data_IF_710294013870
#
_entry.id   IF_710294013870
#
_cell.length_a   1.000
_cell.length_b   1.000
_cell.length_c   1.000
_cell.angle_alpha   90.00
_cell.angle_beta   90.00
_cell.angle_gamma   90.00
#
_symmetry.space_group_name_H-M   'P 1'
#
loop_
_entity.id
_entity.type
_entity.pdbx_description
1 polymer ?
#
# COMPACT_ATOMS: atom_id res chain seq x y z
N UNK A 1 15.31 -29.20 47.20
CA UNK A 1 15.49 -28.70 45.62
C UNK A 1 14.57 -29.40 44.79
N UNK A 2 13.31 -28.74 45.03
CA UNK A 2 11.99 -29.76 43.96
C UNK A 2 10.96 -29.19 44.42
N UNK A 3 10.45 -27.90 44.28
CA UNK A 3 9.87 -27.06 44.49
C UNK A 3 9.08 -26.12 43.35
N UNK A 4 10.42 -25.57 41.80
CA UNK A 4 10.04 -24.29 40.85
C UNK A 4 9.91 -24.68 40.13
N UNK A 5 9.73 -26.04 39.77
CA UNK A 5 9.24 -26.24 38.09
C UNK A 5 7.47 -26.43 38.06
N UNK A 6 6.23 -26.41 39.06
CA UNK A 6 4.87 -26.14 38.55
C UNK A 6 4.73 -24.71 38.65
N UNK A 7 4.95 -23.84 38.71
CA UNK A 7 4.92 -22.59 38.29
C UNK A 7 4.92 -22.10 36.69
N UNK A 8 5.77 -22.67 36.24
CA UNK A 8 5.85 -22.55 34.29
C UNK A 8 4.82 -23.11 33.28
N UNK A 9 3.93 -24.25 34.04
CA UNK A 9 3.31 -24.57 32.83
C UNK A 9 1.60 -24.03 33.51
N UNK A 10 1.58 -23.33 34.18
CA UNK A 10 0.69 -22.67 35.19
C UNK A 10 -0.20 -21.39 33.96
N UNK A 11 1.38 -21.22 33.83
CA UNK A 11 1.50 -19.71 32.87
C UNK A 11 0.64 -19.91 31.49
N UNK A 12 1.16 -21.30 30.92
CA UNK A 12 1.25 -21.82 29.70
C UNK A 12 -0.45 -21.60 29.57
N UNK A 13 -1.32 -22.10 30.46
CA UNK A 13 -2.70 -22.25 30.47
C UNK A 13 -4.01 -21.37 30.46
N UNK A 14 -3.13 -20.11 30.35
CA UNK A 14 -4.14 -18.94 31.16
C UNK A 14 -3.99 -17.90 29.58
N UNK A 15 -3.36 -18.20 28.47
CA UNK A 15 -3.26 -17.76 27.53
C UNK A 15 -4.83 -17.70 27.11
N UNK A 16 -5.70 -17.24 27.54
CA UNK A 16 -6.92 -17.61 26.69
C UNK A 16 -6.93 -16.52 25.21
N UNK A 17 -6.69 -17.53 24.47
CA UNK A 17 -7.08 -17.07 22.93
C UNK A 17 -8.62 -16.52 22.79
N UNK A 18 -8.32 -15.60 22.55
CA UNK A 18 -9.10 -15.07 21.98
C UNK A 18 -8.48 -15.01 20.56
N UNK A 19 -9.47 -15.93 20.36
CA UNK A 19 -9.81 -15.90 19.03
C UNK A 19 -10.66 -15.14 18.37
N UNK A 20 -10.11 -14.02 18.00
CA UNK A 20 -11.18 -12.84 17.12
C UNK A 20 -11.48 -13.67 16.29
N UNK A 21 -12.92 -14.46 15.85
CA UNK A 21 -12.90 -15.11 15.30
C UNK A 21 -13.78 -13.87 13.94
N UNK A 22 -12.76 -13.83 12.76
CA UNK A 22 -13.34 -13.22 12.12
C UNK A 22 -14.96 -13.30 11.55
N UNK A 23 -15.90 -12.20 11.31
CA UNK A 23 -17.18 -12.84 11.47
C UNK A 23 -17.21 -13.71 9.83
N UNK A 24 -17.79 -14.59 10.05
CA UNK A 24 -18.09 -15.52 8.36
C UNK A 24 -19.22 -14.82 7.68
N UNK A 25 -19.37 -14.42 6.51
CA UNK A 25 -19.79 -13.67 5.51
C UNK A 25 -21.25 -14.08 5.99
N UNK A 26 -21.48 -15.16 6.36
CA UNK A 26 -22.94 -15.40 6.60
C UNK A 26 -23.54 -14.78 7.85
N UNK A 27 -22.70 -14.39 8.94
CA UNK A 27 -22.83 -13.52 10.33
C UNK A 27 -23.73 -11.96 9.66
N UNK A 28 -23.18 -11.38 8.44
CA UNK A 28 -23.63 -9.97 7.65
C UNK A 28 -24.99 -10.05 7.36
N UNK A 29 -26.11 -9.18 7.94
CA UNK A 29 -27.23 -9.07 7.49
C UNK A 29 -27.29 -7.93 6.30
N UNK A 30 -27.86 -8.11 5.44
CA UNK A 30 -28.37 -7.50 4.20
C UNK A 30 -29.22 -5.96 4.81
N UNK A 31 -29.13 -4.64 4.39
CA UNK A 31 -29.37 -3.13 5.13
C UNK A 31 -30.72 -3.13 3.60
N UNK A 32 -31.51 -2.29 3.98
CA UNK A 32 -32.65 -2.12 2.93
C UNK A 32 -32.05 -0.81 3.02
N UNK A 33 -31.60 -0.57 1.26
CA UNK A 33 -31.18 0.60 0.73
C UNK A 33 -32.10 1.48 0.15
N UNK A 34 -31.79 3.06 0.36
CA UNK A 34 -32.64 3.70 -0.85
C UNK A 34 -32.47 3.96 -2.03
N UNK A 35 -32.74 4.37 -2.90
CA UNK A 35 -32.43 4.54 -4.15
C UNK A 35 -30.91 4.45 -4.77
N UNK A 36 -30.18 3.88 -5.23
CA UNK A 36 -28.85 3.71 -5.21
C UNK A 36 -28.29 3.72 -6.88
N UNK A 37 -29.22 3.95 -7.68
CA UNK A 37 -29.18 3.94 -9.36
C UNK A 37 -27.91 4.92 -9.23
N UNK A 38 -27.70 6.46 -8.77
CA UNK A 38 -27.08 7.09 -9.24
C UNK A 38 -25.52 6.91 -8.26
N UNK A 39 -25.18 5.76 -7.57
CA UNK A 39 -24.05 5.98 -6.59
C UNK A 39 -23.08 5.39 -7.36
N UNK A 40 -21.47 6.10 -7.24
CA UNK A 40 -20.93 5.66 -7.81
C UNK A 40 -19.69 6.05 -6.87
N UNK A 41 -19.83 6.76 -5.99
CA UNK A 41 -18.51 7.00 -4.65
C UNK A 41 -19.32 6.43 -3.25
N UNK A 42 -18.20 6.34 -2.54
CA UNK A 42 -18.45 5.74 -0.99
C UNK A 42 -17.96 7.16 0.25
N UNK A 43 -18.82 7.43 0.78
CA UNK A 43 -17.96 8.48 1.77
C UNK A 43 -18.32 7.72 3.10
N UNK A 44 -17.05 7.13 4.08
CA UNK A 44 -17.31 6.70 5.31
C UNK A 44 -16.69 7.54 6.40
N UNK A 45 -17.52 7.87 6.99
CA UNK A 45 -16.77 8.83 8.09
C UNK A 45 -17.76 8.44 9.57
N UNK A 46 -17.15 8.91 10.86
CA UNK A 46 -18.09 8.30 11.79
C UNK A 46 -19.18 9.22 12.05
N UNK A 47 -20.29 8.87 12.11
CA UNK A 47 -21.52 9.80 12.35
C UNK A 47 -22.13 8.80 13.18
N UNK A 48 -22.85 9.48 14.20
CA UNK A 48 -23.96 9.36 15.55
C UNK A 48 -25.53 10.10 14.38
N UNK A 49 -25.92 9.13 14.28
CA UNK A 49 -27.46 9.76 14.27
C UNK A 49 -28.29 10.71 15.35
N UNK A 50 -27.39 11.51 16.56
CA UNK A 50 -28.09 11.59 17.57
C UNK A 50 -27.24 11.52 18.61
N UNK A 51 -27.49 10.98 19.63
CA UNK A 51 -26.30 11.23 21.16
C UNK A 51 -25.03 10.59 21.14
N UNK A 52 -24.27 11.38 21.33
CA UNK A 52 -23.14 10.22 21.87
C UNK A 52 -22.52 9.22 22.19
N UNK A 53 -22.10 8.16 21.38
CA UNK A 53 -22.20 6.67 22.07
C UNK A 53 -20.61 6.29 21.72
N UNK A 54 -20.22 5.31 22.21
CA UNK A 54 -18.85 4.76 21.80
C UNK A 54 -18.99 3.40 20.74
N UNK A 55 -18.68 4.22 19.51
CA UNK A 55 -18.53 3.53 18.47
C UNK A 55 -17.62 2.29 18.42
N UNK A 56 -18.34 1.01 17.74
CA UNK A 56 -17.13 0.00 17.61
C UNK A 56 -16.06 0.15 16.90
N UNK A 57 -15.27 -0.69 17.03
CA UNK A 57 -14.26 -1.05 16.04
C UNK A 57 -14.29 -1.84 14.62
N UNK A 58 -14.65 -0.84 13.81
CA UNK A 58 -15.22 -1.64 12.47
C UNK A 58 -15.10 -1.63 11.14
N UNK A 59 -14.64 -2.64 10.35
CA UNK A 59 -13.71 -2.24 8.94
C UNK A 59 -14.88 -2.52 8.52
N UNK A 60 -14.48 -1.31 7.15
CA UNK A 60 -15.76 -1.59 6.02
C UNK A 60 -14.78 -2.12 4.71
N UNK A 61 -15.51 -3.28 4.53
CA UNK A 61 -14.80 -3.82 3.19
C UNK A 61 -15.52 -3.87 1.64
N UNK A 62 -14.98 -2.95 0.88
CA UNK A 62 -15.39 -3.23 -0.65
C UNK A 62 -14.97 -3.89 -1.68
N UNK A 63 -15.93 -4.46 -2.47
CA UNK A 63 -15.74 -5.58 -3.28
C UNK A 63 -16.52 -5.26 -4.45
N UNK A 64 -16.58 -6.12 -5.25
CA UNK A 64 -16.72 -5.66 -6.80
C UNK A 64 -18.00 -6.98 -6.71
N UNK A 65 -19.20 -7.01 -7.41
CA UNK A 65 -20.31 -7.93 -8.03
C UNK A 65 -19.28 -8.69 -8.95
N UNK A 66 -19.55 -9.97 -8.86
CA UNK A 66 -19.03 -11.14 -10.00
C UNK A 66 -18.91 -10.54 -11.38
N UNK A 67 -18.05 -10.77 -12.06
CA UNK A 67 -18.02 -10.59 -13.04
C UNK A 67 -19.21 -10.76 -14.26
N UNK A 68 -20.02 -9.93 -14.71
CA UNK A 68 -20.85 -9.84 -15.91
C UNK A 68 -22.49 -10.27 -14.74
N UNK A 69 -22.40 -10.09 -13.66
CA UNK A 69 -23.42 -9.41 -12.91
C UNK A 69 -24.14 -8.24 -12.71
N UNK A 70 -26.07 -8.49 -13.34
CA UNK A 70 -26.65 -7.31 -12.64
C UNK A 70 -26.76 -7.16 -11.48
N UNK A 71 -25.86 -7.38 -10.34
CA UNK A 71 -25.88 -7.19 -9.42
C UNK A 71 -25.76 -5.96 -8.63
N UNK A 72 -27.12 -5.54 -7.95
CA UNK A 72 -27.21 -3.51 -7.83
C UNK A 72 -26.32 -3.92 -6.60
N UNK A 73 -26.02 -2.69 -5.93
CA UNK A 73 -25.63 -2.27 -4.88
C UNK A 73 -25.66 -2.63 -3.83
N UNK A 74 -24.92 -3.55 -2.71
CA UNK A 74 -25.68 -4.32 -1.50
C UNK A 74 -24.75 -3.79 -0.68
N UNK A 75 -25.69 -3.69 0.86
CA UNK A 75 -24.83 -2.97 1.62
C UNK A 75 -24.96 -4.21 2.85
N UNK A 76 -24.20 -5.09 3.62
CA UNK A 76 -24.26 -5.99 5.02
C UNK A 76 -23.80 -5.55 6.17
N UNK A 77 -24.18 -5.78 7.19
CA UNK A 77 -23.94 -5.12 8.43
C UNK A 77 -23.56 -6.74 9.59
N UNK A 78 -22.28 -6.37 10.36
CA UNK A 78 -22.20 -7.49 11.45
C UNK A 78 -21.90 -6.32 12.62
N UNK A 79 -22.21 -6.32 13.27
CA UNK A 79 -23.74 -7.10 14.12
C UNK A 79 -25.35 -6.35 12.97
N UNK A 80 -26.28 -7.33 12.64
CA UNK A 80 -27.15 -6.73 12.09
C UNK A 80 -27.63 -5.31 12.67
N UNK A 81 -28.06 -4.47 11.49
CA UNK A 81 -27.98 -2.87 11.63
C UNK A 81 -27.02 -2.04 12.38
N UNK A 82 -26.22 -2.59 12.25
CA UNK A 82 -24.88 -1.80 12.91
C UNK A 82 -24.98 -0.18 12.51
N UNK A 83 -25.21 0.12 11.17
CA UNK A 83 -25.10 0.74 10.03
C UNK A 83 -26.56 1.40 9.69
N UNK A 84 -26.88 2.34 9.31
CA UNK A 84 -27.57 2.61 8.26
C UNK A 84 -27.03 3.25 7.36
N UNK A 85 -27.80 3.28 5.72
CA UNK A 85 -26.90 3.36 4.33
C UNK A 85 -27.91 4.67 4.10
N UNK A 86 -27.36 6.19 3.64
CA UNK A 86 -27.94 7.14 2.79
C UNK A 86 -27.57 7.50 1.59
N UNK A 87 -27.77 8.41 0.79
CA UNK A 87 -27.52 8.71 -0.36
C UNK A 87 -27.47 10.26 -0.18
N UNK A 88 -26.36 11.40 0.05
CA UNK A 88 -25.64 12.43 -0.23
C UNK A 88 -24.57 13.02 -1.41
N UNK A 89 -25.41 13.60 -2.28
CA UNK A 89 -24.70 13.97 -3.92
C UNK A 89 -23.82 12.65 -4.48
N UNK A 90 -24.48 11.68 -4.55
CA UNK A 90 -23.86 11.02 -5.17
C UNK A 90 -22.94 9.76 -4.15
N UNK A 91 -22.43 10.19 -2.77
CA UNK A 91 -22.09 9.08 -2.00
C UNK A 91 -22.83 8.37 -1.79
N UNK A 92 -22.74 7.02 -0.87
CA UNK A 92 -23.41 6.04 -0.19
C UNK A 92 -22.76 6.80 0.90
N UNK A 93 -23.69 6.99 2.20
CA UNK A 93 -22.78 7.70 3.30
C UNK A 93 -23.62 6.50 4.52
N UNK A 94 -23.05 6.34 5.43
CA UNK A 94 -23.06 5.84 6.49
C UNK A 94 -23.35 6.52 7.97
N UNK A 95 -24.23 6.60 8.58
CA UNK A 95 -24.12 6.45 10.42
C UNK A 95 -24.51 5.30 10.90
N UNK A 96 -23.98 5.47 12.31
CA UNK A 96 -23.90 4.39 12.93
C UNK A 96 -25.49 4.37 14.34
N UNK A 97 -25.69 3.24 13.84
CA UNK A 97 -27.32 2.78 14.63
C UNK A 97 -26.96 2.92 16.02
N UNK A 98 -27.72 3.44 17.27
CA UNK A 98 -28.16 4.19 18.38
C UNK A 98 -27.94 2.84 19.35
N UNK A 99 -28.68 1.92 19.05
CA UNK A 99 -29.59 0.79 19.16
C UNK A 99 -28.32 -0.18 19.74
N UNK A 100 -27.75 -0.45 18.76
CA UNK A 100 -26.83 -1.51 18.35
C UNK A 100 -24.71 -1.12 18.19
N UNK A 101 -24.95 -0.18 18.56
CA UNK A 101 -23.24 0.46 18.41
C UNK A 101 -23.08 0.29 19.57
N UNK A 102 -23.34 0.75 20.74
CA UNK A 102 -23.18 1.02 22.02
C UNK A 102 -22.92 -0.65 23.23
N UNK A 103 -23.82 -1.57 22.37
CA UNK A 103 -23.25 -3.29 22.87
C UNK A 103 -21.97 -3.85 22.02
N UNK A 104 -21.94 -3.15 20.76
CA UNK A 104 -20.92 -4.25 20.07
C UNK A 104 -19.41 -3.57 20.55
N UNK A 105 -18.90 -4.69 20.60
CA UNK A 105 -17.32 -4.51 20.76
C UNK A 105 -16.87 -4.47 19.14
N UNK A 106 -16.95 -4.79 18.42
CA UNK A 106 -17.15 -5.01 16.92
C UNK A 106 -17.62 -5.20 15.99
N UNK A 107 -17.15 -4.28 14.83
CA UNK A 107 -18.38 -4.48 13.30
C UNK A 107 -17.89 -4.62 12.13
N UNK A 108 -18.52 -5.32 11.54
CA UNK A 108 -18.01 -5.03 9.71
C UNK A 108 -19.04 -4.58 9.17
N UNK A 109 -18.98 -3.73 7.95
CA UNK A 109 -19.90 -3.32 6.86
C UNK A 109 -19.08 -4.00 5.46
N UNK A 110 -19.90 -5.05 4.48
CA UNK A 110 -19.22 -5.45 3.58
C UNK A 110 -20.33 -4.81 2.33
N UNK A 111 -19.46 -3.76 1.53
CA UNK A 111 -20.05 -3.57 0.74
C UNK A 111 -19.99 -4.10 -0.53
N UNK A 112 -21.18 -4.47 -1.58
CA UNK A 112 -20.69 -4.99 -2.69
C UNK A 112 -21.57 -4.19 -3.84
N UNK A 113 -20.33 -3.86 -4.78
CA UNK A 113 -21.02 -2.93 -6.11
C UNK A 113 -20.69 -3.52 -7.48
N UNK A 114 -20.79 -3.11 -8.55
CA UNK A 114 -20.69 -3.17 -9.55
C UNK A 114 -19.22 -3.22 -9.93
N UNK A 115 -18.47 -4.23 -10.63
CA UNK A 115 -16.99 -3.86 -10.83
C UNK A 115 -16.93 -2.84 -11.49
N UNK A 116 -17.25 -1.66 -12.52
CA UNK A 116 -17.41 -1.14 -13.43
C UNK A 116 -18.13 0.31 -12.74
N UNK A 117 -18.59 0.36 -11.52
CA UNK A 117 -19.12 1.64 -10.61
C UNK A 117 -18.68 2.24 -10.02
N UNK A 118 -17.86 1.65 -9.18
CA UNK A 118 -16.72 2.46 -8.42
C UNK A 118 -16.16 3.70 -8.84
N UNK A 119 -16.47 4.80 -8.56
CA UNK A 119 -15.51 6.02 -8.95
C UNK A 119 -14.33 6.20 -7.82
N UNK A 120 -14.89 6.28 -6.64
CA UNK A 120 -13.99 6.75 -5.69
C UNK A 120 -14.74 6.38 -4.43
N UNK A 121 -13.75 6.67 -3.57
CA UNK A 121 -13.62 6.20 -1.57
C UNK A 121 -13.24 7.03 -0.68
N UNK A 122 -14.11 7.92 0.14
CA UNK A 122 -13.47 8.61 0.65
C UNK A 122 -13.52 8.16 2.13
N UNK A 123 -12.56 7.92 3.08
CA UNK A 123 -12.14 7.21 4.17
C UNK A 123 -11.82 8.84 5.68
N UNK A 124 -13.14 8.86 6.60
CA UNK A 124 -12.54 9.32 7.78
C UNK A 124 -12.60 9.55 9.00
N UNK A 125 -12.39 10.08 9.98
CA UNK A 125 -12.15 9.62 11.27
C UNK A 125 -12.58 8.83 11.87
N UNK A 126 -10.79 8.18 11.60
CA UNK A 126 -10.36 6.70 12.19
C UNK A 126 -11.30 5.66 11.70
N UNK A 127 -11.78 5.65 10.69
CA UNK A 127 -11.86 4.49 10.38
C UNK A 127 -11.53 3.40 9.30
N UNK A 128 -11.52 2.59 9.58
CA UNK A 128 -10.70 1.35 8.73
C UNK A 128 -11.47 0.87 7.64
N UNK A 129 -10.76 1.16 6.32
CA UNK A 129 -11.81 0.89 5.03
C UNK A 129 -10.62 0.05 3.98
N UNK A 130 -10.92 -0.89 3.48
CA UNK A 130 -10.30 -2.42 2.68
C UNK A 130 -11.74 -2.66 1.06
N UNK A 131 -10.46 -2.20 0.11
CA UNK A 131 -11.20 -2.18 -1.44
C UNK A 131 -10.82 -3.46 -1.87
N UNK A 132 -11.15 -4.58 -1.76
CA UNK A 132 -10.92 -5.81 -2.09
C UNK A 132 -10.50 -5.58 -4.22
N UNK A 133 -10.16 -6.31 -4.33
CA UNK A 133 -9.34 -6.87 -5.96
C UNK A 133 -11.04 -7.08 -7.08
N UNK A 134 -11.21 -6.28 -8.26
CA UNK A 134 -11.79 -6.75 -9.63
C UNK A 134 -12.74 -5.55 -9.88
N UNK A 135 -12.45 -4.15 -8.87
CA UNK A 135 -12.99 -2.76 -9.73
C UNK A 135 -11.81 -3.03 -10.90
N UNK A 136 -12.48 -1.86 -12.29
CA UNK A 136 -12.20 -2.00 -12.94
C UNK A 136 -11.82 0.15 -13.06
N UNK A 137 -12.30 0.58 -12.43
CA UNK A 137 -12.48 1.66 -12.31
C UNK A 137 -11.89 1.64 -10.57
N UNK A 138 -11.10 3.23 -10.62
CA UNK A 138 -10.90 4.17 -9.62
C UNK A 138 -10.44 4.95 -9.94
N UNK A 139 -10.81 6.53 -9.42
CA UNK A 139 -10.05 7.74 -10.01
C UNK A 139 -10.25 8.44 -8.73
N UNK A 140 -10.71 8.32 -7.37
CA UNK A 140 -10.50 9.00 -6.64
C UNK A 140 -10.09 8.63 -5.26
N UNK A 141 -8.93 8.68 -4.50
CA UNK A 141 -9.27 8.05 -2.99
C UNK A 141 -8.57 8.86 -2.12
N UNK A 142 -9.60 9.12 -1.13
CA UNK A 142 -8.92 9.93 0.14
C UNK A 142 -8.81 9.13 1.77
N UNK A 143 -8.44 9.90 2.21
CA UNK A 143 -8.11 9.35 3.78
C UNK A 143 -7.77 10.27 4.75
N UNK A 144 -8.25 10.68 5.27
CA UNK A 144 -8.29 11.75 6.37
C UNK A 144 -8.40 11.64 7.81
N UNK A 145 -8.38 12.34 8.78
CA UNK A 145 -8.09 12.04 10.26
C UNK A 145 -8.09 10.77 11.41
N UNK A 146 -6.83 10.48 10.54
CA UNK A 146 -6.86 9.14 11.33
C UNK A 146 -7.47 8.04 10.41
N UNK A 147 -7.97 7.91 9.67
CA UNK A 147 -8.31 7.24 8.86
C UNK A 147 -7.53 6.22 7.93
N UNK A 148 -7.81 4.94 8.06
CA UNK A 148 -6.79 4.05 7.33
C UNK A 148 -7.39 3.46 6.37
N UNK A 149 -7.26 3.40 4.84
CA UNK A 149 -7.66 3.19 3.25
C UNK A 149 -6.30 2.08 2.97
N UNK A 150 -7.12 1.03 2.54
CA UNK A 150 -6.19 0.14 1.63
C UNK A 150 -6.71 0.07 0.08
N UNK A 151 -5.99 -0.04 -0.51
CA UNK A 151 -6.89 -0.51 -1.99
C UNK A 151 -6.08 -1.23 -2.80
N UNK A 152 -6.55 -2.42 -3.25
CA UNK A 152 -6.10 -3.00 -4.42
C UNK A 152 -6.37 -2.61 -5.62
N UNK A 153 -6.20 -2.26 -6.76
CA UNK A 153 -6.25 -1.68 -7.84
C UNK A 153 -5.89 -2.96 -8.90
N UNK A 154 -5.53 -4.13 -8.46
CA UNK A 154 -4.64 -5.32 -9.84
C UNK A 154 -5.68 -5.07 -10.59
N UNK A 155 -6.70 -4.87 -10.60
CA UNK A 155 -7.77 -5.60 -11.58
C UNK A 155 -8.19 -3.68 -12.61
N UNK A 156 -7.08 -2.85 -12.16
CA UNK A 156 -7.96 -1.60 -12.81
C UNK A 156 -7.66 -1.52 -14.52
N UNK A 157 -8.93 -0.90 -15.25
CA UNK A 157 -8.47 -1.32 -16.88
C UNK A 157 -8.55 0.09 -17.46
N UNK A 158 -7.41 -0.13 -18.48
CA UNK A 158 -6.97 1.34 -19.10
C UNK A 158 -6.15 2.47 -18.69
N UNK A 159 -5.80 3.66 -19.05
CA UNK A 159 -5.16 4.94 -18.60
C UNK A 159 -5.93 5.72 -17.69
N UNK A 160 -5.88 5.14 -16.17
CA UNK A 160 -5.92 5.50 -15.37
C UNK A 160 -5.58 6.21 -14.45
N UNK A 161 -5.68 7.57 -14.51
CA UNK A 161 -5.53 8.83 -13.73
C UNK A 161 -6.17 8.50 -12.13
N UNK A 162 -4.98 8.29 -11.29
CA UNK A 162 -5.47 8.50 -9.88
C UNK A 162 -5.65 9.59 -9.37
N UNK A 163 -5.97 10.26 -8.81
CA UNK A 163 -5.99 11.32 -7.61
C UNK A 163 -6.07 10.73 -6.33
N UNK A 164 -5.05 10.88 -5.62
CA UNK A 164 -5.04 10.57 -3.99
C UNK A 164 -4.72 11.99 -3.12
N UNK A 165 -5.54 12.01 -2.07
CA UNK A 165 -5.44 12.94 -1.21
C UNK A 165 -5.52 12.27 0.48
N UNK A 166 -4.59 12.38 1.08
CA UNK A 166 -3.77 11.71 2.40
C UNK A 166 -3.61 12.63 3.71
N UNK A 167 -4.92 12.85 4.82
CA UNK A 167 -4.23 13.87 5.69
C UNK A 167 -4.58 14.15 6.88
N UNK A 168 -3.96 14.69 7.99
CA UNK A 168 -5.02 14.80 9.02
C UNK A 168 -4.03 13.17 9.86
N UNK A 169 -2.69 12.94 9.86
CA UNK A 169 -2.69 11.88 10.51
C UNK A 169 -2.70 10.18 10.03
N UNK A 170 -3.86 10.41 8.56
CA UNK A 170 -4.72 9.08 8.06
C UNK A 170 -3.00 8.41 7.32
N UNK A 171 -3.37 7.18 7.10
CA UNK A 171 -2.82 6.11 6.13
C UNK A 171 -3.46 5.43 4.96
N UNK A 172 -2.65 5.48 3.98
CA UNK A 172 -3.23 5.05 2.86
C UNK A 172 -1.97 4.04 2.03
N UNK A 173 -2.54 3.05 1.79
CA UNK A 173 -2.04 1.99 1.10
C UNK A 173 -2.60 0.99 -0.75
N UNK A 174 -2.01 1.77 -1.74
CA UNK A 174 -2.58 1.48 -2.80
C UNK A 174 -2.25 0.41 -3.14
N UNK A 175 -1.91 -0.77 -3.84
CA UNK A 175 -1.59 -1.51 -4.96
C UNK A 175 -1.87 -1.74 -6.23
N UNK A 176 -1.22 -0.81 -7.11
CA UNK A 176 -1.62 -1.40 -8.85
C UNK A 176 -0.69 -2.62 -8.97
N UNK A 177 -1.65 -3.42 -9.74
CA UNK A 177 -0.88 -4.55 -10.89
C UNK A 177 -0.69 -4.63 -12.00
N UNK A 178 -1.07 -3.09 -12.59
CA UNK A 178 -0.57 -2.65 -13.69
C UNK A 178 -0.01 -0.98 -14.14
N UNK A 179 1.02 -1.05 -14.50
CA UNK A 179 1.10 0.74 -15.01
C UNK A 179 -0.19 1.72 -15.00
N UNK A 180 -0.34 2.28 -14.18
CA UNK A 180 -1.50 3.54 -14.24
C UNK A 180 -0.53 4.76 -14.80
N UNK A 181 -1.52 5.62 -15.60
CA UNK A 181 -0.51 6.45 -16.73
C UNK A 181 -0.77 7.87 -15.77
N UNK A 182 -1.77 8.07 -14.74
CA UNK A 182 -1.59 9.54 -13.97
C UNK A 182 -1.79 9.00 -12.73
N UNK A 183 -1.03 9.65 -12.17
CA UNK A 183 -0.58 9.53 -10.56
C UNK A 183 -0.62 11.13 -9.79
N UNK A 184 -1.90 11.83 -9.24
CA UNK A 184 -1.84 13.06 -8.35
C UNK A 184 -2.17 12.68 -7.13
N UNK A 185 -0.97 12.98 -5.94
CA UNK A 185 -0.91 12.89 -5.01
C UNK A 185 -0.33 14.12 -4.01
N UNK A 186 -1.78 14.57 -3.27
CA UNK A 186 -1.60 15.30 -2.36
C UNK A 186 -1.73 14.63 -1.03
N UNK A 187 -0.42 14.86 -0.33
CA UNK A 187 -0.99 14.29 1.53
C UNK A 187 0.29 15.24 2.32
N UNK A 188 -0.05 14.58 3.37
CA UNK A 188 0.07 15.46 4.76
C UNK A 188 0.24 14.51 5.88
N UNK A 189 0.16 12.94 5.17
CA UNK A 189 0.65 12.04 5.90
C UNK A 189 0.84 10.98 5.38
N UNK A 190 0.73 9.99 5.66
CA UNK A 190 1.41 8.22 5.30
C UNK A 190 0.64 8.11 4.20
N UNK A 191 1.51 7.41 2.80
CA UNK A 191 1.53 6.71 1.48
C UNK A 191 2.57 6.00 1.22
N UNK A 192 1.59 4.63 1.16
CA UNK A 192 2.62 3.53 0.26
C UNK A 192 1.89 2.83 -0.86
N UNK A 193 2.42 3.31 -1.82
CA UNK A 193 2.15 3.40 -3.07
C UNK A 193 2.96 2.17 -3.81
N UNK A 194 2.60 1.00 -4.30
CA UNK A 194 3.28 -0.22 -4.89
C UNK A 194 2.53 -0.30 -6.59
N UNK A 195 3.48 -0.47 -7.37
CA UNK A 195 2.97 -0.86 -8.60
C UNK A 195 4.08 0.35 -9.65
N UNK A 196 4.14 0.05 -11.24
CA UNK A 196 4.61 1.30 -11.84
C UNK A 196 3.80 2.10 -12.54
N UNK A 197 4.35 3.47 -12.81
CA UNK A 197 3.88 4.70 -13.02
C UNK A 197 4.39 4.23 -14.88
N UNK A 198 3.53 4.69 -15.30
CA UNK A 198 3.87 5.02 -16.86
C UNK A 198 3.52 6.47 -17.98
N UNK A 199 3.08 7.23 -17.05
CA UNK A 199 2.01 8.37 -17.16
C UNK A 199 3.07 9.50 -16.68
N UNK A 200 2.11 10.37 -16.18
CA UNK A 200 2.55 11.68 -15.83
C UNK A 200 2.09 10.92 -13.96
N UNK A 201 3.06 12.01 -13.54
CA UNK A 201 3.09 11.99 -12.05
C UNK A 201 3.27 13.34 -11.09
N UNK A 202 2.47 13.99 -10.54
CA UNK A 202 2.33 15.16 -9.45
C UNK A 202 2.08 14.78 -7.50
N UNK A 203 3.37 14.09 -7.34
CA UNK A 203 3.42 14.02 -5.98
C UNK A 203 4.17 15.06 -5.37
N UNK A 204 3.20 15.33 -3.94
CA UNK A 204 2.87 16.52 -2.97
C UNK A 204 3.10 15.99 -1.56
N UNK A 205 3.92 15.47 -0.89
CA UNK A 205 3.74 15.22 0.10
C UNK A 205 4.62 16.12 1.38
N UNK A 206 3.75 16.18 2.62
CA UNK A 206 4.39 17.12 3.52
C UNK A 206 4.57 15.72 4.92
N UNK A 207 4.08 14.59 4.33
CA UNK A 207 4.01 13.33 5.43
C UNK A 207 4.98 12.11 4.96
N UNK A 208 5.00 10.90 5.55
CA UNK A 208 5.95 10.01 5.08
C UNK A 208 5.60 9.15 3.44
N UNK A 209 6.58 9.26 2.51
CA UNK A 209 6.34 8.85 1.28
C UNK A 209 7.15 7.66 0.90
N UNK A 210 5.96 6.25 0.78
CA UNK A 210 6.68 5.13 0.12
C UNK A 210 5.96 4.95 -1.10
N UNK A 211 7.33 4.62 -2.18
CA UNK A 211 6.79 4.17 -3.66
C UNK A 211 7.52 2.73 -3.46
N UNK A 212 6.93 1.54 -4.21
CA UNK A 212 7.24 0.20 -4.49
C UNK A 212 7.22 -0.01 -6.09
N UNK A 213 7.93 0.44 -7.07
CA UNK A 213 7.73 0.15 -8.66
C UNK A 213 8.35 1.46 -9.26
N UNK A 214 8.69 1.12 -10.37
CA UNK A 214 9.08 2.28 -11.89
C UNK A 214 8.52 3.36 -12.07
N UNK A 215 9.10 4.84 -12.06
CA UNK A 215 8.87 5.93 -12.47
C UNK A 215 9.12 5.33 -14.18
N UNK A 216 8.10 4.80 -15.14
CA UNK A 216 8.37 4.49 -16.30
C UNK A 216 7.58 5.46 -17.17
N UNK A 217 7.69 6.26 -17.44
CA UNK A 217 6.80 7.45 -18.22
C UNK A 217 7.73 8.01 -19.36
N UNK A 218 7.13 8.34 -20.57
CA UNK A 218 7.51 9.28 -21.29
C UNK A 218 7.21 11.15 -20.92
N UNK A 219 6.42 10.92 -20.18
CA UNK A 219 5.29 12.10 -19.29
C UNK A 219 6.43 12.50 -18.09
N UNK A 220 6.32 13.60 -17.83
CA UNK A 220 6.92 14.79 -16.35
C UNK A 220 6.00 13.85 -14.94
N UNK A 221 7.19 12.86 -14.34
CA UNK A 221 6.79 12.95 -13.00
C UNK A 221 7.57 13.89 -12.23
N UNK A 222 6.78 14.80 -11.66
CA UNK A 222 7.27 15.88 -10.43
C UNK A 222 7.23 15.65 -8.70
N UNK A 223 8.42 14.62 -7.80
CA UNK A 223 7.73 15.10 -6.80
C UNK A 223 8.30 15.80 -6.16
N UNK A 224 7.39 16.10 -4.78
CA UNK A 224 7.78 16.94 -4.33
C UNK A 224 7.81 16.40 -2.40
N UNK A 225 8.60 16.09 -1.71
CA UNK A 225 8.85 15.74 -0.48
C UNK A 225 9.44 16.67 0.52
N UNK A 226 8.93 16.99 1.60
CA UNK A 226 9.17 17.78 2.73
C UNK A 226 9.14 16.95 3.99
N UNK A 227 8.81 15.58 4.02
CA UNK A 227 9.41 14.33 5.24
C UNK A 227 10.16 13.26 4.46
N UNK A 228 10.13 12.08 4.96
CA UNK A 228 10.95 11.37 4.68
C UNK A 228 10.29 10.53 3.48
N UNK A 229 11.28 10.07 2.21
CA UNK A 229 10.63 9.36 1.16
C UNK A 229 11.53 8.55 0.84
N UNK A 230 10.62 7.19 -0.13
CA UNK A 230 11.64 5.94 -0.16
C UNK A 230 11.19 5.75 -1.09
N UNK A 231 11.69 5.38 -2.65
CA UNK A 231 11.65 5.32 -3.61
C UNK A 231 12.03 3.77 -4.39
N UNK A 232 11.68 2.71 -3.90
CA UNK A 232 12.22 1.23 -4.60
C UNK A 232 11.62 0.89 -6.18
N UNK A 233 12.73 1.93 -6.90
CA UNK A 233 12.34 1.76 -8.35
C UNK A 233 13.55 2.43 -8.89
N UNK A 234 13.46 2.75 -10.46
CA UNK A 234 14.17 3.28 -11.16
C UNK A 234 13.61 4.37 -11.30
N UNK A 235 14.04 5.77 -11.42
CA UNK A 235 13.58 7.18 -12.13
C UNK A 235 14.22 7.39 -13.30
N UNK A 236 13.09 7.53 -14.47
CA UNK A 236 13.58 7.77 -16.09
C UNK A 236 13.93 9.47 -16.39
N UNK A 237 14.75 9.59 -17.14
CA UNK A 237 15.20 11.43 -17.26
C UNK A 237 13.95 12.30 -17.21
N UNK A 238 12.57 11.90 -17.70
CA UNK A 238 11.88 13.22 -17.41
C UNK A 238 10.87 13.24 -15.82
N UNK A 239 11.92 12.53 -14.43
CA UNK A 239 11.32 12.63 -13.29
C UNK A 239 12.10 13.63 -12.59
N UNK A 240 11.64 14.54 -11.94
CA UNK A 240 12.25 15.64 -11.43
C UNK A 240 12.10 15.19 -9.54
N UNK A 241 12.55 15.36 -8.82
CA UNK A 241 12.22 15.19 -7.67
C UNK A 241 13.05 16.49 -7.02
N UNK A 242 12.16 16.91 -6.00
CA UNK A 242 12.19 18.07 -4.92
C UNK A 242 11.98 17.24 -3.48
N UNK A 243 13.54 17.88 -2.45
CA UNK A 243 13.17 17.39 -1.47
C UNK A 243 13.51 18.29 -0.59
N UNK A 244 12.70 18.59 0.49
CA UNK A 244 12.41 19.36 1.12
C UNK A 244 13.17 19.75 2.53
N UNK A 245 13.81 20.87 3.54
CA UNK A 245 14.29 20.97 4.29
C UNK A 245 14.42 19.88 5.43
N UNK A 246 15.31 19.18 5.88
CA UNK A 246 15.52 17.91 6.72
C UNK A 246 14.84 17.26 6.63
N UNK A 247 14.35 16.80 5.14
CA UNK A 247 13.84 15.67 4.51
C UNK A 247 14.58 14.60 3.92
N UNK A 248 14.68 13.43 4.29
CA UNK A 248 15.74 12.08 3.55
C UNK A 248 14.73 11.53 2.84
N UNK A 249 16.03 11.58 1.66
CA UNK A 249 15.25 10.73 0.33
C UNK A 249 15.82 9.08 0.05
N UNK A 250 15.06 8.19 -0.32
CA UNK A 250 16.06 6.81 -0.62
C UNK A 250 15.59 6.49 -1.78
N UNK A 251 16.57 6.20 -2.76
CA UNK A 251 16.33 5.45 -3.81
C UNK A 251 17.13 4.33 -4.27
N UNK A 252 16.30 3.22 -4.23
CA UNK A 252 17.33 1.88 -4.47
C UNK A 252 17.59 1.60 -6.15
N UNK A 253 16.64 2.15 -6.69
CA UNK A 253 16.75 1.57 -8.63
C UNK A 253 17.94 2.77 -8.47
N UNK A 254 18.07 2.68 -10.46
CA UNK A 254 18.55 3.22 -11.24
C UNK A 254 17.99 4.77 -11.25
N UNK A 255 18.58 5.86 -11.21
CA UNK A 255 18.49 7.60 -11.15
C UNK A 255 18.66 8.22 -12.38
N UNK A 256 18.09 8.18 -13.61
CA UNK A 256 18.43 8.80 -14.50
C UNK A 256 17.95 10.52 -14.51
N UNK A 257 16.20 10.47 -13.81
CA UNK A 257 16.28 11.22 -13.78
C UNK A 257 17.27 12.68 -12.93
N UNK A 258 16.22 14.13 -12.47
CA UNK A 258 16.89 15.04 -11.84
C UNK A 258 16.59 15.22 -9.74
N UNK A 259 17.52 15.15 -9.39
CA UNK A 259 17.12 15.20 -7.97
C UNK A 259 17.61 16.50 -7.32
N UNK A 260 17.08 17.06 -6.71
CA UNK A 260 17.05 18.42 -6.12
C UNK A 260 16.96 18.55 -4.64
N UNK A 261 17.73 18.77 -3.92
CA UNK A 261 17.89 18.95 -2.44
C UNK A 261 18.20 20.02 -1.45
N UNK A 262 16.99 19.93 -1.00
CA UNK A 262 16.94 21.71 0.01
C UNK A 262 18.16 21.13 1.29
N UNK A 263 18.38 22.48 1.90
CA UNK A 263 19.34 22.26 3.29
C UNK A 263 19.30 21.86 3.72
N UNK A 264 20.22 20.64 4.67
CA UNK A 264 20.20 19.77 5.77
C UNK A 264 18.82 18.44 5.27
N UNK A 265 18.88 18.03 4.22
CA UNK A 265 18.57 17.15 3.57
C UNK A 265 19.86 15.61 3.25
N UNK A 266 19.33 14.56 3.68
CA UNK A 266 20.17 13.45 3.18
C UNK A 266 19.39 12.97 1.96
N UNK A 267 20.53 12.44 0.66
CA UNK A 267 19.90 11.72 -0.66
C UNK A 267 20.52 10.55 -0.87
N UNK A 268 20.24 9.32 -0.19
CA UNK A 268 20.81 7.61 -0.36
C UNK A 268 20.36 7.58 -1.90
N UNK A 269 21.24 7.54 -2.87
CA UNK A 269 20.95 6.94 -4.20
C UNK A 269 22.32 5.81 -4.73
N UNK A 270 21.82 4.89 -6.12
CA UNK A 270 23.13 4.34 -6.62
C UNK A 270 24.00 5.28 -6.65
N UNK A 271 23.82 6.36 -7.36
CA UNK A 271 24.77 7.55 -8.02
C UNK A 271 24.23 9.18 -7.70
N UNK A 272 25.03 9.46 -7.48
CA UNK A 272 24.77 11.35 -7.33
C UNK A 272 24.90 12.06 -8.34
N UNK A 273 24.99 11.24 -9.90
CA UNK A 273 25.40 11.76 -10.59
C UNK A 273 24.07 13.09 -11.09
N UNK A 274 23.12 12.52 -10.83
CA UNK A 274 22.06 12.99 -11.24
C UNK A 274 21.45 14.25 -9.97
N UNK A 275 22.40 14.62 -8.96
CA UNK A 275 21.94 14.84 -7.93
C UNK A 275 22.65 16.40 -7.42
N UNK A 276 21.29 17.50 -7.38
CA UNK A 276 21.64 18.58 -7.28
C UNK A 276 21.21 19.23 -5.76
N UNK A 277 22.42 19.82 -5.06
CA UNK A 277 22.56 19.90 -3.67
C UNK A 277 22.45 21.43 -2.97
N UNK A 278 21.66 21.36 -2.53
CA UNK A 278 21.60 22.84 -1.51
C UNK A 278 23.03 23.18 -0.80
N UNK A 279 23.63 23.93 -0.10
CA UNK A 279 24.24 24.54 1.15
C UNK A 279 23.71 23.31 1.97
N UNK A 280 24.56 22.71 2.62
CA UNK A 280 24.73 21.29 3.54
C UNK A 280 23.40 20.28 3.56
N UNK A 281 23.14 20.16 2.25
CA UNK A 281 22.54 18.52 1.68
C UNK A 281 24.07 18.21 1.78
N UNK A 282 23.76 16.55 2.00
CA UNK A 282 24.19 15.73 1.60
C UNK A 282 23.88 14.62 0.72
N UNK A 283 24.30 13.96 0.04
CA UNK A 283 24.42 13.18 -1.09
C UNK A 283 25.68 11.36 -0.76
N UNK A 284 24.55 10.45 -0.26
CA UNK A 284 25.40 9.36 0.23
C UNK A 284 25.32 8.30 -1.01
N UNK A 285 26.02 7.71 -2.03
CA UNK A 285 26.03 7.10 -3.27
C UNK A 285 26.36 5.77 -2.05
N UNK A 286 25.06 5.04 -2.44
CA UNK A 286 25.02 3.45 -2.14
C UNK A 286 25.75 2.37 -3.53
N UNK A 287 26.77 2.53 -3.07
CA UNK A 287 27.39 1.60 -3.79
C UNK A 287 26.94 0.57 -3.65
N UNK A 288 26.43 0.11 -5.11
CA UNK A 288 25.94 -1.60 -5.39
C UNK A 288 26.85 -2.47 -4.53
N UNK A 289 26.50 -3.19 -3.90
CA UNK A 289 27.28 -3.88 -3.41
C UNK A 289 27.85 -4.95 -4.20
N UNK A 290 29.33 -4.54 -5.00
CA UNK A 290 29.69 -5.55 -5.84
C UNK A 290 29.65 -6.81 -4.98
N UNK A 291 28.58 -7.74 -4.74
CA UNK A 291 28.41 -9.04 -4.43
C UNK A 291 29.02 -10.07 -5.51
N UNK A 292 30.21 -10.22 -5.30
CA UNK A 292 31.01 -10.76 -6.71
C UNK A 292 30.44 -12.12 -5.97
N UNK A 293 29.99 -12.97 -6.34
CA UNK A 293 29.88 -14.34 -6.61
C UNK A 293 30.46 -15.14 -6.53
N UNK A 294 31.74 -15.63 -5.96
CA UNK A 294 32.64 -16.38 -6.82
C UNK A 294 32.52 -17.61 -6.53
N UNK A 295 32.00 -17.89 -7.99
CA UNK A 295 31.28 -19.36 -8.64
C UNK A 295 32.51 -19.86 -8.61
N UNK A 296 33.28 -21.19 -7.60
CA UNK A 296 33.94 -22.14 -8.32
C UNK A 296 33.58 -23.28 -8.07
N UNK A 297 33.71 -23.83 -10.10
CA UNK A 297 33.69 -24.98 -10.19
C UNK A 297 34.29 -25.38 -10.22
N UNK A 298 34.33 -27.11 -9.54
CA UNK A 298 35.15 -27.58 -9.78
C UNK A 298 34.79 -28.93 -10.92
N UNK A 299 35.39 -29.19 -11.88
CA UNK A 299 35.41 -30.22 -12.97
C UNK A 299 35.36 -31.45 -12.62
N UNK A 300 35.44 -32.04 -11.50
CA UNK A 300 35.63 -33.17 -10.80
C UNK A 300 34.35 -33.58 -9.98
N UNK A 301 33.09 -32.50 -9.87
CA UNK A 301 32.02 -32.94 -9.08
C UNK A 301 31.05 -32.09 -9.88
N UNK A 302 30.00 -32.51 -9.99
CA UNK A 302 29.02 -31.73 -10.62
C UNK A 302 27.83 -31.11 -9.40
N UNK A 303 29.23 -30.60 -8.11
CA UNK A 303 28.52 -29.48 -7.08
C UNK A 303 28.81 -27.97 -7.78
N UNK A 304 28.14 -27.48 -7.37
CA UNK A 304 28.38 -25.83 -7.52
C UNK A 304 28.38 -25.38 -6.26
N UNK A 305 29.70 -24.96 -5.57
CA UNK A 305 30.08 -24.45 -4.68
C UNK A 305 30.15 -22.90 -4.48
N UNK A 306 29.20 -21.72 -3.94
CA UNK A 306 29.73 -20.30 -3.89
C UNK A 306 30.00 -20.04 -2.42
N UNK A 307 30.71 -19.26 -2.04
CA UNK A 307 30.82 -18.46 -0.76
C UNK A 307 30.51 -17.57 -0.71
N UNK A 308 29.66 -16.51 -0.26
CA UNK A 308 29.22 -15.27 -0.29
C UNK A 308 30.00 -14.63 0.93
N UNK A 309 30.61 -13.28 0.79
CA UNK A 309 31.69 -12.66 1.72
C UNK A 309 31.02 -11.95 1.83
N UNK A 310 29.94 -11.81 3.18
CA UNK A 310 29.21 -11.17 3.98
C UNK A 310 30.53 -10.97 5.07
N UNK A 311 30.77 -9.31 5.02
CA UNK A 311 31.26 -8.75 6.36
C UNK A 311 30.65 -9.04 7.58
N UNK A 312 30.55 -10.10 8.31
CA UNK A 312 29.69 -10.44 9.71
C UNK A 312 28.37 -11.18 9.42
N UNK A 313 28.40 -12.65 10.20
CA UNK A 313 26.97 -13.35 9.85
C UNK A 313 27.27 -14.78 8.88
N UNK A 314 27.00 -15.63 9.13
CA UNK A 314 27.20 -16.95 8.49
C UNK A 314 25.82 -17.22 8.13
N UNK A 315 24.92 -17.45 6.81
CA UNK A 315 23.42 -18.06 6.80
C UNK A 315 23.83 -19.31 5.94
N UNK A 316 23.21 -20.35 6.33
CA UNK A 316 23.15 -21.90 5.39
C UNK A 316 22.34 -21.37 4.27
N UNK A 317 22.79 -22.25 3.20
CA UNK A 317 22.05 -22.64 1.58
C UNK A 317 21.45 -24.03 2.11
N UNK A 318 20.05 -24.43 1.43
CA UNK A 318 20.04 -25.61 1.21
C UNK A 318 20.28 -25.62 -0.59
N UNK A 319 20.38 -27.24 -1.13
CA UNK A 319 21.45 -27.18 -2.33
C UNK A 319 20.38 -27.50 -3.23
N UNK A 320 20.46 -27.14 -4.31
CA UNK A 320 20.01 -27.24 -5.79
C UNK A 320 20.83 -27.99 -6.03
N UNK A 321 20.10 -29.41 -7.26
CA UNK A 321 20.25 -29.97 -7.51
C UNK A 321 20.29 -30.37 -8.87
N UNK A 322 20.84 -29.97 -9.86
CA UNK A 322 20.49 -29.66 -11.52
C UNK A 322 20.80 -31.04 -11.94
N UNK A 323 20.62 -31.60 -12.90
CA UNK A 323 20.64 -33.07 -13.72
C UNK A 323 21.18 -32.23 -15.14
N UNK A 324 22.04 -33.55 -15.52
CA UNK A 324 23.24 -32.88 -16.44
C UNK A 324 22.58 -33.21 -18.07
N UNK A 325 22.01 -32.05 -18.44
CA UNK A 325 22.20 -32.17 -19.78
C UNK A 325 21.49 -30.51 -20.11
N UNK A 326 21.97 -29.13 -20.33
CA UNK A 326 21.73 -28.11 -20.55
C UNK A 326 22.90 -27.71 -21.70
N UNK A 327 23.46 -27.31 -22.46
CA UNK A 327 24.65 -26.29 -22.66
C UNK A 327 23.95 -24.57 -22.54
N UNK A 328 24.58 -23.95 -22.16
CA UNK A 328 23.86 -22.66 -21.87
C UNK A 328 25.38 -21.90 -22.26
N UNK A 329 25.48 -21.40 -23.45
CA UNK A 329 26.24 -20.65 -24.20
C UNK A 329 25.87 -18.94 -23.50
N UNK A 330 26.57 -18.33 -22.57
CA UNK A 330 26.23 -17.08 -22.25
C UNK A 330 27.59 -16.34 -22.65
N UNK A 331 27.08 -15.43 -23.93
CA UNK A 331 28.00 -14.85 -24.48
C UNK A 331 28.00 -13.00 -24.02
N UNK A 332 28.54 -12.90 -22.72
CA UNK A 332 28.72 -11.14 -22.54
C UNK A 332 29.92 -10.70 -23.50
N UNK A 333 28.88 -9.99 -24.43
CA UNK A 333 30.02 -9.14 -25.03
C UNK A 333 29.70 -7.41 -24.66
N UNK A 334 30.67 -7.01 -23.56
CA UNK A 334 31.25 -5.66 -23.00
C UNK A 334 31.49 -4.93 -23.97
N UNK A 335 30.78 -3.84 -24.99
CA UNK A 335 31.50 -2.87 -26.17
C UNK A 335 31.31 -1.57 -25.36
N UNK A 336 32.89 -1.04 -24.87
CA UNK A 336 32.78 0.72 -24.65
C UNK A 336 32.06 1.54 -24.47
#
# INVERSE_FOLDING_TARGET
>A
MFVDSLWSLLFLLLALTAIVRAAEESDFVALTLPDVSSVTSIRIARSCGGSKFDIPKTMFTIRPSEANSTSSLEVKTYPANLVTASVDNEFLTFTYNQDVGPSAQEGGVLITMPYDQLSGVQAATSEEVQILPGFTKIFSLSASTSAKLTADGSTLVGEASLQVDVTTSAEMKFLSGRPITGLDVSTSANFDYQGDLTGSCNVATSGDLEMKGNLLGPATCDVTTSSDATIEGSLLENTVINVGTSADLKVTGSVWGKIEASTSSDVTVTSCTNVTLSTSADCNEKNPVDETVTVKVDPQSLTLTGTNKCSGAFARYSNLVLLPSVVVSMLMFGGW
#
